data_IF_018473600750
#
_entry.id   IF_018473600750
#
_cell.length_a   1.000
_cell.length_b   1.000
_cell.length_c   1.000
_cell.angle_alpha   90.00
_cell.angle_beta   90.00
_cell.angle_gamma   90.00
#
_symmetry.space_group_name_H-M   'P 1'
#
loop_
_entity.id
_entity.type
_entity.pdbx_description
1 polymer ?
#
# COMPACT_ATOMS: atom_id res chain seq x y z
N UNK A 1 -18.52 30.34 39.09
CA UNK A 1 -18.14 29.22 39.09
C UNK A 1 -18.24 28.12 38.21
N UNK A 2 -17.96 28.46 36.85
CA UNK A 2 -18.05 27.46 35.38
C UNK A 2 -17.37 26.37 35.87
N UNK A 3 -17.67 25.29 36.28
CA UNK A 3 -17.22 23.86 36.01
C UNK A 3 -16.70 23.70 34.34
N UNK A 4 -15.79 23.56 34.14
CA UNK A 4 -15.55 23.37 32.49
C UNK A 4 -16.35 21.86 32.40
N UNK A 5 -17.44 22.11 31.81
CA UNK A 5 -18.28 20.61 31.79
C UNK A 5 -16.91 19.82 30.38
N UNK A 6 -16.07 19.95 29.79
CA UNK A 6 -15.29 19.41 29.08
C UNK A 6 -14.42 18.43 29.94
N UNK A 7 -13.98 19.14 31.08
CA UNK A 7 -13.12 18.40 32.06
C UNK A 7 -13.53 17.12 32.58
N UNK A 8 -14.22 17.04 32.66
CA UNK A 8 -14.95 16.04 33.19
C UNK A 8 -15.47 14.89 32.36
N UNK A 9 -15.98 14.71 31.34
CA UNK A 9 -15.89 13.80 30.05
C UNK A 9 -14.58 13.60 29.61
N UNK A 10 -13.70 14.24 29.94
CA UNK A 10 -12.19 13.77 29.54
C UNK A 10 -11.92 12.74 30.75
N UNK A 11 -11.94 13.26 31.56
CA UNK A 11 -11.15 11.71 32.64
C UNK A 11 -12.14 10.72 32.55
N UNK A 12 -13.23 10.94 32.48
CA UNK A 12 -14.44 8.80 32.40
C UNK A 12 -13.85 8.34 31.11
N UNK A 13 -13.51 8.96 29.68
CA UNK A 13 -13.03 8.45 28.36
C UNK A 13 -11.10 7.75 29.38
N UNK A 14 -10.66 8.43 29.82
CA UNK A 14 -9.08 7.64 29.95
C UNK A 14 -9.56 6.70 31.35
N UNK A 15 -11.08 6.44 31.84
CA UNK A 15 -10.73 5.39 32.89
C UNK A 15 -11.77 4.17 32.48
N UNK A 16 -11.97 4.21 30.78
CA UNK A 16 -12.60 3.39 30.01
C UNK A 16 -10.91 1.78 29.92
N UNK A 17 -11.21 0.43 29.87
CA UNK A 17 -10.47 -0.43 28.91
C UNK A 17 -9.92 -0.05 28.19
N UNK A 18 -8.27 -0.10 27.78
CA UNK A 18 -7.83 0.01 26.92
C UNK A 18 -8.14 -0.81 25.63
N UNK A 19 -9.29 -1.94 25.55
CA UNK A 19 -9.59 -2.44 24.88
C UNK A 19 -10.69 -1.80 23.99
N UNK A 20 -11.70 -1.45 24.83
CA UNK A 20 -12.97 -0.52 24.82
C UNK A 20 -12.45 0.73 24.03
N UNK A 21 -11.43 1.48 24.82
CA UNK A 21 -11.17 2.73 23.55
C UNK A 21 -10.18 2.36 22.12
N UNK A 22 -9.99 1.17 22.16
CA UNK A 22 -9.51 0.26 20.77
C UNK A 22 -10.53 0.45 19.88
N UNK A 23 -11.66 -0.35 20.30
CA UNK A 23 -13.47 -0.51 19.65
C UNK A 23 -13.77 0.94 19.61
N UNK A 24 -13.87 1.69 20.22
CA UNK A 24 -14.22 3.33 20.05
C UNK A 24 -13.38 3.95 18.95
N UNK A 25 -11.67 3.93 19.22
CA UNK A 25 -11.22 4.73 18.16
C UNK A 25 -10.74 3.87 16.86
N UNK A 26 -11.25 2.78 16.75
CA UNK A 26 -11.54 1.91 15.41
C UNK A 26 -12.68 2.71 14.60
N UNK A 27 -13.74 3.23 14.88
CA UNK A 27 -14.89 3.91 14.51
C UNK A 27 -14.67 5.32 14.09
N UNK A 28 -13.24 5.82 14.33
CA UNK A 28 -13.25 7.32 14.26
C UNK A 28 -12.61 7.22 12.76
N UNK A 29 -12.63 8.45 12.29
CA UNK A 29 -11.71 9.25 11.26
C UNK A 29 -10.40 9.48 11.63
N UNK A 30 -9.75 9.77 10.33
CA UNK A 30 -8.43 10.15 10.62
C UNK A 30 -8.09 11.34 11.37
N UNK A 31 -9.27 12.22 11.11
CA UNK A 31 -9.61 13.62 11.48
C UNK A 31 -9.38 13.58 13.07
N UNK A 32 -10.23 13.01 13.22
CA UNK A 32 -10.91 12.64 14.91
C UNK A 32 -9.82 11.85 15.63
N UNK A 33 -8.76 10.84 14.90
CA UNK A 33 -7.56 10.33 15.60
C UNK A 33 -6.82 11.49 15.58
N UNK A 34 -6.45 11.92 14.67
CA UNK A 34 -5.04 12.99 14.57
C UNK A 34 -5.56 14.26 15.79
N UNK A 35 -7.13 14.56 15.85
CA UNK A 35 -7.31 15.51 17.29
C UNK A 35 -6.78 14.68 18.88
N UNK A 36 -7.22 13.32 18.44
CA UNK A 36 -6.94 12.83 19.69
C UNK A 36 -5.69 12.30 20.17
N UNK A 37 -4.56 12.45 19.19
CA UNK A 37 -3.60 12.70 19.24
C UNK A 37 -2.61 13.98 20.38
N UNK A 38 -3.47 15.13 20.16
CA UNK A 38 -2.95 16.21 19.92
C UNK A 38 -3.66 16.42 22.35
N UNK A 39 -4.44 15.77 22.38
CA UNK A 39 -5.22 15.89 23.79
C UNK A 39 -4.52 15.56 24.95
N UNK A 40 -3.78 14.21 24.45
CA UNK A 40 -3.38 13.56 25.68
C UNK A 40 -2.18 12.01 25.27
N UNK A 41 -1.57 11.88 26.13
CA UNK A 41 -0.01 11.10 25.80
C UNK A 41 -0.48 9.64 26.07
N UNK A 42 -1.79 9.15 27.11
CA UNK A 42 -2.35 8.03 26.64
C UNK A 42 -3.25 7.63 25.73
N UNK A 43 -3.75 8.86 25.37
CA UNK A 43 -4.36 8.16 23.76
C UNK A 43 -3.47 8.50 22.39
N UNK A 44 -2.82 9.01 22.70
CA UNK A 44 -1.15 8.91 21.81
C UNK A 44 -0.85 7.06 21.62
N UNK A 45 -0.74 6.61 22.81
CA UNK A 45 -0.66 5.12 22.38
C UNK A 45 -1.88 4.16 21.99
N UNK A 46 -2.88 4.76 21.71
CA UNK A 46 -4.16 3.94 21.62
C UNK A 46 -4.43 3.95 19.91
N UNK A 47 -3.65 5.87 19.68
CA UNK A 47 -4.24 6.07 18.19
C UNK A 47 -3.62 6.02 17.20
N UNK A 48 -2.02 5.85 17.85
CA UNK A 48 -0.49 5.53 16.47
C UNK A 48 -1.15 4.43 15.77
N UNK A 49 -1.57 2.83 16.26
CA UNK A 49 -2.09 2.00 15.59
C UNK A 49 -2.87 2.28 14.19
N UNK A 50 -3.79 2.68 14.90
CA UNK A 50 -5.34 3.31 13.67
C UNK A 50 -4.90 4.56 12.89
N UNK A 51 -4.06 5.44 13.25
CA UNK A 51 -3.74 6.45 12.00
C UNK A 51 -2.31 5.77 11.41
N UNK A 52 -1.57 5.09 12.30
CA UNK A 52 -0.62 4.24 11.13
C UNK A 52 -1.34 3.15 10.27
N UNK A 53 -1.97 2.48 10.61
CA UNK A 53 -2.61 0.95 9.81
C UNK A 53 -2.89 1.38 8.45
N UNK A 54 -3.36 2.33 8.09
CA UNK A 54 -3.81 2.82 6.91
C UNK A 54 -3.45 3.91 5.66
N UNK A 55 -2.39 3.92 5.08
CA UNK A 55 -1.74 5.11 4.57
C UNK A 55 -1.80 5.20 2.97
N UNK A 56 -2.33 6.03 2.86
CA UNK A 56 -2.47 6.89 1.20
C UNK A 56 -4.05 7.00 0.90
N UNK A 57 -4.16 8.14 0.26
CA UNK A 57 -5.62 9.05 -0.46
C UNK A 57 -6.90 7.63 -0.52
N UNK A 58 -6.69 6.74 -0.80
CA UNK A 58 -7.66 5.54 -0.94
C UNK A 58 -8.51 5.65 1.01
N UNK A 59 -7.47 5.67 1.86
CA UNK A 59 -7.73 5.26 3.18
C UNK A 59 -8.04 6.97 4.02
N UNK A 60 -7.13 8.13 3.60
CA UNK A 60 -7.14 9.35 4.49
C UNK A 60 -8.16 10.08 3.71
N UNK A 61 -8.86 9.80 4.36
CA UNK A 61 -10.62 11.04 3.99
C UNK A 61 -9.87 12.37 3.14
N UNK A 62 -10.47 12.65 1.77
CA UNK A 62 -9.61 13.96 1.03
C UNK A 62 -9.68 15.61 2.06
N UNK A 63 -8.62 15.63 2.52
CA UNK A 63 -8.31 17.29 3.53
C UNK A 63 -6.97 17.81 3.13
N UNK A 64 -5.96 16.98 2.57
CA UNK A 64 -4.96 17.40 3.08
C UNK A 64 -4.01 17.00 1.41
N UNK A 65 -3.15 18.04 0.65
CA UNK A 65 -2.60 16.86 -0.71
C UNK A 65 -1.30 15.61 -0.18
N UNK A 66 -1.73 14.90 -1.08
CA UNK A 66 -0.97 13.48 -0.78
C UNK A 66 0.34 13.76 -1.06
N UNK A 67 1.51 14.52 -1.75
CA UNK A 67 2.66 14.66 -1.40
C UNK A 67 2.66 15.56 -0.49
N UNK A 68 2.37 16.20 0.48
CA UNK A 68 2.29 16.80 1.75
C UNK A 68 2.15 15.52 3.25
N UNK A 69 1.35 14.61 3.15
CA UNK A 69 1.34 13.67 3.85
C UNK A 69 2.73 12.79 3.89
N UNK A 70 2.97 12.27 2.53
CA UNK A 70 4.17 11.47 2.17
C UNK A 70 5.32 11.91 2.61
N UNK A 71 5.15 13.60 2.42
CA UNK A 71 6.69 13.79 3.04
C UNK A 71 6.65 14.01 4.17
N UNK A 72 5.72 14.40 5.39
CA UNK A 72 5.31 13.61 6.94
C UNK A 72 6.12 12.04 7.33
N UNK A 73 5.16 11.50 6.44
CA UNK A 73 5.46 10.19 7.01
C UNK A 73 7.07 9.80 6.38
N UNK A 74 7.90 10.57 5.28
CA UNK A 74 9.38 10.16 5.16
C UNK A 74 9.93 10.92 6.16
N UNK A 75 9.40 11.98 6.71
CA UNK A 75 10.01 12.64 7.45
C UNK A 75 10.31 11.69 9.10
N UNK A 76 9.30 11.17 9.25
CA UNK A 76 8.98 10.13 10.67
C UNK A 76 9.60 9.31 10.62
N UNK A 77 9.42 8.58 9.53
CA UNK A 77 10.10 7.44 9.17
C UNK A 77 11.34 6.98 9.49
N UNK A 78 12.03 8.52 8.58
CA UNK A 78 13.50 8.43 8.97
C UNK A 78 14.22 9.54 9.79
N UNK A 79 13.01 10.50 10.66
CA UNK A 79 13.81 10.91 11.86
C UNK A 79 13.93 9.84 12.87
N UNK A 80 13.05 9.19 13.02
CA UNK A 80 13.23 7.87 14.03
C UNK A 80 14.70 7.26 14.21
N UNK A 81 15.37 7.32 13.38
CA UNK A 81 16.69 6.89 12.97
C UNK A 81 17.63 7.73 13.92
N UNK A 82 16.90 9.39 14.20
CA UNK A 82 17.85 9.57 14.98
C UNK A 82 17.49 9.52 16.62
N UNK A 83 17.83 8.80 17.08
CA UNK A 83 17.82 8.94 18.62
C UNK A 83 17.33 10.05 19.27
N UNK A 84 16.38 10.19 20.34
CA UNK A 84 15.78 11.35 20.77
C UNK A 84 14.82 10.73 21.82
N UNK A 85 15.29 10.90 22.97
CA UNK A 85 15.43 9.84 23.98
C UNK A 85 14.13 9.27 24.48
N UNK A 86 13.17 9.44 24.08
CA UNK A 86 11.64 9.57 25.26
C UNK A 86 10.77 8.62 24.41
N UNK A 87 10.42 8.30 23.51
CA UNK A 87 9.19 7.16 22.25
C UNK A 87 10.11 6.04 21.14
N UNK A 88 10.50 5.18 21.23
CA UNK A 88 11.08 4.28 19.84
C UNK A 88 9.65 3.93 19.84
N UNK A 89 9.08 4.70 19.05
CA UNK A 89 7.74 4.66 18.27
C UNK A 89 8.31 4.22 16.94
N UNK A 90 8.10 2.89 16.58
CA UNK A 90 8.43 1.72 15.64
C UNK A 90 7.29 1.53 14.98
N UNK A 91 7.41 3.04 14.16
CA UNK A 91 5.85 2.95 12.99
C UNK A 91 5.72 1.77 11.93
N UNK A 92 6.33 1.78 11.51
CA UNK A 92 6.33 0.39 10.68
C UNK A 92 5.73 -0.85 10.77
N UNK A 93 5.64 -0.86 11.95
CA UNK A 93 5.17 -2.49 12.76
C UNK A 93 3.39 -2.22 12.94
N UNK A 94 2.88 -0.92 12.37
CA UNK A 94 1.90 -0.98 11.97
C UNK A 94 0.49 -0.68 10.77
N UNK A 95 1.93 -0.46 9.99
CA UNK A 95 1.40 -0.23 8.83
C UNK A 95 1.07 -1.58 8.47
N UNK A 96 -0.35 -1.46 7.72
CA UNK A 96 -0.98 -3.04 7.28
C UNK A 96 -1.23 -2.66 5.51
N UNK A 97 -1.69 -1.23 5.43
CA UNK A 97 -1.93 -0.86 4.01
C UNK A 97 -1.42 0.15 3.56
N UNK A 98 -0.84 -0.11 2.41
CA UNK A 98 -0.40 1.27 1.42
C UNK A 98 -1.62 1.46 0.51
N UNK A 99 -1.67 3.02 0.25
CA UNK A 99 -1.97 3.48 -1.24
C UNK A 99 -1.02 4.65 -1.78
N UNK A 100 -0.03 4.31 -2.53
CA UNK A 100 0.90 5.21 -3.29
C UNK A 100 0.21 5.85 -4.22
N UNK A 101 -0.93 5.77 -4.76
CA UNK A 101 -1.72 6.62 -5.12
C UNK A 101 -2.13 8.25 -4.82
N UNK A 102 -2.57 8.95 -5.99
CA UNK A 102 -2.95 10.30 -5.60
C UNK A 102 -3.92 10.86 -6.45
N UNK A 103 -5.02 11.04 -5.90
CA UNK A 103 -5.64 11.90 -5.99
C UNK A 103 -6.09 13.29 -6.55
N UNK A 104 -5.33 13.97 -5.99
CA UNK A 104 -4.54 15.33 -6.28
C UNK A 104 -3.99 15.17 -7.38
N UNK A 105 -2.77 14.61 -8.19
CA UNK A 105 -1.72 14.76 -8.57
C UNK A 105 -1.52 13.23 -9.35
N UNK A 106 -2.11 12.77 -10.84
CA UNK A 106 -1.45 11.88 -11.80
C UNK A 106 0.20 11.32 -11.63
N UNK A 107 0.98 12.88 -11.74
CA UNK A 107 2.12 12.41 -11.53
C UNK A 107 3.23 12.54 -9.89
N UNK A 108 2.19 12.20 -9.04
CA UNK A 108 2.78 11.64 -7.86
C UNK A 108 3.78 10.24 -8.24
N UNK A 109 4.99 10.65 -7.17
CA UNK A 109 5.27 9.32 -7.14
C UNK A 109 6.17 9.53 -5.57
N UNK A 110 5.92 8.37 -5.07
CA UNK A 110 7.19 7.80 -3.60
C UNK A 110 8.39 7.79 -4.04
N UNK A 111 9.48 8.59 -3.28
CA UNK A 111 10.90 8.16 -3.42
C UNK A 111 11.22 6.64 -3.40
N UNK A 112 12.28 6.31 -3.95
CA UNK A 112 12.71 4.87 -3.48
C UNK A 112 12.93 4.73 -2.38
N UNK A 113 13.58 5.33 -1.57
CA UNK A 113 14.16 5.14 -0.30
C UNK A 113 13.24 4.80 0.88
N UNK A 114 11.85 5.77 0.30
CA UNK A 114 10.67 5.56 1.13
C UNK A 114 9.98 3.93 1.01
N UNK A 115 9.99 3.63 -0.17
CA UNK A 115 9.12 2.66 -0.63
C UNK A 115 9.97 1.48 -0.22
N UNK A 116 11.39 1.38 -0.61
CA UNK A 116 12.18 0.54 0.05
C UNK A 116 11.90 -0.03 1.20
N UNK A 117 12.02 0.98 2.59
CA UNK A 117 11.46 0.77 3.83
C UNK A 117 10.16 0.06 4.18
N UNK A 118 9.67 1.10 3.37
CA UNK A 118 7.74 0.37 3.25
C UNK A 118 7.91 -1.18 2.89
N UNK A 119 8.52 -1.49 1.69
CA UNK A 119 8.63 -2.68 1.12
C UNK A 119 9.10 -4.04 2.40
N UNK A 120 10.11 -3.19 2.89
CA UNK A 120 11.25 -4.56 3.98
C UNK A 120 11.25 -4.55 5.75
N UNK A 121 11.06 -3.19 5.83
CA UNK A 121 10.59 -3.01 7.55
C UNK A 121 9.21 -2.87 7.75
N UNK A 122 8.42 -3.21 6.72
CA UNK A 122 6.84 -3.43 7.73
C UNK A 122 6.54 -5.05 7.63
N UNK A 123 6.45 -5.98 8.45
CA UNK A 123 6.19 -6.93 8.47
C UNK A 123 4.64 -7.50 8.45
N UNK A 124 3.87 -6.49 9.05
CA UNK A 124 2.60 -6.63 9.03
C UNK A 124 1.62 -6.04 7.60
N UNK A 125 2.36 -5.64 6.79
CA UNK A 125 2.30 -4.79 5.18
C UNK A 125 1.33 -5.98 4.26
N UNK A 126 -0.11 -5.93 3.58
CA UNK A 126 -0.86 -6.93 3.42
C UNK A 126 -1.12 -6.33 2.31
N UNK A 127 -1.16 -4.76 2.50
CA UNK A 127 -2.24 -4.43 0.99
C UNK A 127 -1.75 -3.17 -0.11
N UNK A 128 -1.29 -3.39 -0.81
CA UNK A 128 -0.60 -2.18 -1.91
C UNK A 128 -1.13 -1.69 -2.71
N UNK A 129 -1.20 -0.65 -2.83
CA UNK A 129 -2.10 -0.07 -4.13
C UNK A 129 -1.67 1.07 -4.63
N UNK A 130 -1.51 1.00 -6.51
CA UNK A 130 -0.71 2.20 -6.74
C UNK A 130 -1.15 2.31 -7.78
N UNK A 131 -0.87 3.79 -8.79
CA UNK A 131 -1.23 4.29 -9.22
C UNK A 131 -0.08 4.65 -10.40
N UNK A 132 0.45 4.53 -11.79
CA UNK A 132 1.46 5.15 -12.76
C UNK A 132 1.20 5.37 -13.58
N UNK A 133 0.61 7.10 -13.91
CA UNK A 133 0.30 7.23 -14.94
C UNK A 133 1.05 8.25 -16.06
N UNK A 134 2.74 7.33 -15.91
CA UNK A 134 3.55 8.59 -16.85
C UNK A 134 5.06 7.74 -16.88
N UNK A 135 5.14 7.16 -17.91
CA UNK A 135 6.72 7.01 -17.91
C UNK A 135 7.71 7.87 -17.79
N UNK A 136 7.79 8.46 -16.58
CA UNK A 136 9.24 8.85 -16.37
C UNK A 136 10.32 8.50 -16.12
N UNK A 137 10.93 8.37 -17.16
CA UNK A 137 12.46 7.81 -17.89
C UNK A 137 13.39 7.61 -16.93
N UNK A 138 13.92 6.81 -16.16
CA UNK A 138 15.13 6.28 -15.12
C UNK A 138 14.23 6.07 -14.15
N UNK A 139 13.79 6.08 -13.35
CA UNK A 139 13.12 5.49 -11.76
C UNK A 139 12.17 4.41 -11.69
N UNK A 140 11.75 3.35 -12.12
CA UNK A 140 10.73 2.39 -12.12
C UNK A 140 10.73 2.03 -10.10
N UNK A 141 9.83 2.22 -9.65
CA UNK A 141 9.52 2.61 -8.15
C UNK A 141 9.89 0.94 -7.28
N UNK A 142 10.04 -0.22 -8.16
CA UNK A 142 9.83 -1.52 -7.67
C UNK A 142 11.69 -1.61 -8.50
N UNK A 143 12.41 -0.25 -9.11
CA UNK A 143 13.89 -1.07 -8.75
C UNK A 143 14.31 -1.02 -7.85
N UNK A 144 14.18 -0.58 -6.67
CA UNK A 144 14.77 -1.11 -5.56
C UNK A 144 14.49 -2.15 -4.81
N UNK A 145 13.40 -3.56 -5.80
CA UNK A 145 13.50 -4.52 -5.41
C UNK A 145 14.36 -5.77 -6.47
N UNK A 146 14.99 -4.66 -6.99
CA UNK A 146 16.07 -4.96 -8.16
C UNK A 146 17.78 -4.62 -7.42
N UNK A 147 17.30 -3.30 -6.72
CA UNK A 147 18.18 -3.14 -6.22
C UNK A 147 18.85 -3.89 -4.74
N UNK A 148 17.21 -4.45 -3.97
CA UNK A 148 17.94 -5.06 -2.67
C UNK A 148 18.35 -6.61 -2.99
N UNK A 149 18.41 -6.78 -4.29
CA UNK A 149 18.69 -8.31 -4.90
C UNK A 149 20.44 -8.27 -5.34
N UNK A 150 20.85 -6.80 -5.38
CA UNK A 150 21.94 -6.54 -5.94
C UNK A 150 23.13 -6.10 -4.90
N UNK A 151 22.34 -6.07 -3.52
CA UNK A 151 23.36 -5.55 -2.57
C UNK A 151 23.82 -4.23 -2.44
N UNK A 152 23.37 -3.47 -3.16
CA UNK A 152 24.20 -2.09 -3.81
C UNK A 152 23.60 -1.43 -2.51
N UNK A 153 22.59 -1.12 -1.95
CA UNK A 153 22.09 -0.32 -0.54
C UNK A 153 22.75 -0.56 0.88
N UNK A 154 23.74 0.24 0.90
CA UNK A 154 24.54 0.47 1.83
C UNK A 154 23.82 1.03 2.82
N UNK A 155 22.37 0.36 3.50
CA UNK A 155 21.17 0.53 4.63
C UNK A 155 20.23 -0.38 4.95
N UNK A 156 20.43 -1.53 4.12
CA UNK A 156 19.31 -2.57 4.33
C UNK A 156 20.35 -4.07 4.64
N UNK A 157 20.21 -4.60 5.94
CA UNK A 157 20.36 -5.84 6.08
C UNK A 157 20.03 -6.57 5.38
N UNK A 158 20.91 -7.68 4.43
CA UNK A 158 20.77 -8.10 2.79
C UNK A 158 19.72 -9.76 3.74
N UNK A 159 19.61 -9.75 4.67
CA UNK A 159 18.60 -10.58 5.13
C UNK A 159 17.19 -10.54 5.73
N UNK A 160 16.80 -9.20 4.87
CA UNK A 160 15.47 -8.63 4.99
C UNK A 160 14.12 -9.46 3.77
N UNK A 161 13.49 -10.05 4.15
CA UNK A 161 12.31 -11.22 4.07
C UNK A 161 11.67 -9.86 3.64
N UNK A 162 11.25 -9.60 2.43
CA UNK A 162 9.90 -9.06 1.87
C UNK A 162 8.76 -8.85 2.14
N UNK A 163 7.75 -8.02 2.61
CA UNK A 163 6.41 -7.82 3.38
C UNK A 163 5.76 -8.55 2.49
N UNK A 164 4.90 -9.05 3.81
CA UNK A 164 3.89 -10.21 3.39
C UNK A 164 2.81 -9.48 2.35
N UNK A 165 2.64 -9.05 1.42
CA UNK A 165 1.91 -8.79 0.60
C UNK A 165 1.13 -9.50 0.00
N UNK A 166 0.07 -9.33 0.26
CA UNK A 166 -1.29 -10.41 0.35
C UNK A 166 -2.46 -9.78 -0.64
N UNK A 167 -2.29 -8.30 -1.08
CA UNK A 167 -2.72 -8.02 -2.18
C UNK A 167 -2.16 -6.84 -2.65
N UNK A 168 -2.50 -6.88 -4.31
CA UNK A 168 -1.60 -5.75 -4.43
C UNK A 168 -2.89 -5.26 -5.47
N UNK A 169 -3.03 -3.68 -5.85
CA UNK A 169 -3.59 -2.66 -6.98
C UNK A 169 -2.88 -2.16 -7.48
N UNK A 170 -2.74 -2.49 -9.07
CA UNK A 170 -2.34 -1.74 -9.92
C UNK A 170 -2.94 -1.14 -10.88
N UNK A 171 -2.76 0.08 -10.94
CA UNK A 171 -3.32 0.53 -12.01
C UNK A 171 -1.96 1.31 -13.07
N UNK A 172 -2.19 1.12 -14.50
CA UNK A 172 -0.81 1.71 -15.26
C UNK A 172 -1.60 2.58 -16.46
N UNK A 173 -1.12 3.51 -16.71
CA UNK A 173 -1.65 4.85 -17.64
C UNK A 173 -0.13 4.74 -18.20
N UNK A 174 -0.54 4.47 -20.02
CA UNK A 174 1.00 5.04 -20.52
C UNK A 174 2.59 4.30 -20.35
N UNK A 175 2.18 3.16 -18.95
CA UNK A 175 3.48 2.57 -19.10
C UNK A 175 3.54 1.09 -19.37
N UNK A 176 5.05 0.51 -19.93
CA UNK A 176 4.98 -0.29 -20.29
C UNK A 176 4.63 -1.58 -18.72
N UNK A 177 3.59 -2.09 -18.65
CA UNK A 177 3.87 -3.36 -17.90
C UNK A 177 4.55 -4.45 -17.50
N UNK A 178 4.90 -4.62 -18.75
CA UNK A 178 5.98 -5.46 -18.86
C UNK A 178 7.37 -5.53 -17.42
N UNK A 179 8.12 -4.41 -17.25
CA UNK A 179 8.98 -4.54 -16.83
C UNK A 179 8.56 -4.65 -15.06
N UNK A 180 7.24 -4.36 -14.74
CA UNK A 180 6.92 -4.03 -13.27
C UNK A 180 6.70 -5.57 -12.91
N UNK A 181 5.58 -6.25 -13.94
CA UNK A 181 4.83 -7.76 -13.25
C UNK A 181 6.20 -8.44 -13.86
N UNK A 182 7.52 -8.27 -14.45
CA UNK A 182 8.78 -9.00 -14.56
C UNK A 182 9.39 -9.27 -12.93
N UNK A 183 9.63 -8.24 -12.25
CA UNK A 183 10.02 -7.77 -10.84
C UNK A 183 9.10 -8.25 -9.79
N UNK A 184 7.95 -7.99 -9.92
CA UNK A 184 7.15 -8.57 -8.93
C UNK A 184 6.74 -10.05 -8.81
N UNK A 185 7.21 -10.63 -9.96
CA UNK A 185 7.53 -12.04 -10.21
C UNK A 185 8.31 -12.82 -9.61
N UNK A 186 9.46 -12.08 -10.03
CA UNK A 186 11.18 -12.56 -8.60
C UNK A 186 10.97 -12.29 -7.80
N UNK A 187 9.91 -11.18 -6.82
CA UNK A 187 10.22 -11.07 -5.31
C UNK A 187 9.04 -11.15 -4.69
N UNK A 188 8.00 -10.95 -5.54
CA UNK A 188 6.77 -11.34 -4.10
C UNK A 188 6.07 -12.93 -4.56
N UNK A 189 6.04 -13.54 -3.54
CA UNK A 189 5.36 -14.96 -3.49
C UNK A 189 4.31 -15.50 -2.26
N UNK A 190 3.68 -14.00 -1.98
CA UNK A 190 2.96 -14.26 -0.66
C UNK A 190 1.83 -13.63 -1.19
N UNK A 191 1.86 -12.98 -2.30
CA UNK A 191 0.07 -12.95 -3.14
C UNK A 191 -0.94 -13.31 -2.82
N UNK A 192 -2.07 -13.18 -2.77
CA UNK A 192 -3.00 -13.56 -2.64
C UNK A 192 -4.86 -12.99 -3.63
N UNK A 193 -4.15 -11.80 -3.74
CA UNK A 193 -5.59 -11.08 -5.12
C UNK A 193 -4.68 -10.10 -5.90
N UNK A 194 -4.45 -9.87 -7.05
CA UNK A 194 -3.78 -9.14 -7.77
C UNK A 194 -5.00 -8.62 -8.55
N UNK A 195 -5.07 -7.10 -8.54
CA UNK A 195 -5.87 -6.73 -9.58
C UNK A 195 -5.17 -5.58 -10.49
N UNK A 196 -4.84 -6.05 -12.02
CA UNK A 196 -4.18 -5.16 -12.56
C UNK A 196 -5.37 -4.35 -13.75
N UNK A 197 -5.19 -2.77 -13.26
CA UNK A 197 -5.75 -2.35 -14.51
C UNK A 197 -4.67 -1.31 -15.47
N UNK A 198 -4.81 -2.16 -17.06
CA UNK A 198 -4.49 -1.50 -17.99
C UNK A 198 -4.49 -0.83 -19.04
N UNK A 199 -4.66 0.64 -18.57
CA UNK A 199 -5.04 1.42 -19.55
C UNK A 199 -4.33 1.79 -20.87
N UNK A 200 -4.01 1.02 -21.44
CA UNK A 200 -3.30 0.75 -22.86
C UNK A 200 -3.51 1.45 -24.45
N UNK A 201 -2.16 2.32 -24.22
CA UNK A 201 -2.40 2.84 -25.44
C UNK A 201 -1.02 2.50 -26.24
N UNK A 202 0.12 1.69 -25.99
CA UNK A 202 0.83 1.85 -26.37
C UNK A 202 2.05 0.35 -26.61
N UNK A 203 1.98 -0.80 -25.60
CA UNK A 203 2.30 -1.83 -25.64
C UNK A 203 1.73 -3.02 -24.77
N UNK A 204 1.47 -4.68 -25.40
CA UNK A 204 0.90 -5.50 -24.91
C UNK A 204 1.26 -6.23 -23.67
N UNK A 205 0.52 -6.55 -22.56
CA UNK A 205 1.13 -7.26 -21.82
C UNK A 205 1.97 -8.46 -21.78
N UNK A 206 3.46 -8.66 -21.38
CA UNK A 206 3.64 -9.66 -21.39
C UNK A 206 3.12 -11.13 -20.61
N UNK A 207 2.35 -11.87 -21.44
CA UNK A 207 1.69 -12.95 -20.71
C UNK A 207 2.78 -14.16 -20.03
N UNK A 208 4.26 -14.39 -20.39
CA UNK A 208 4.85 -15.55 -19.39
C UNK A 208 5.03 -14.54 -18.58
N UNK A 209 5.46 -13.77 -18.07
CA UNK A 209 5.96 -12.76 -16.87
C UNK A 209 4.71 -13.00 -15.83
N UNK A 210 3.44 -12.50 -16.28
CA UNK A 210 2.18 -12.79 -15.42
C UNK A 210 1.72 -14.00 -15.00
N UNK A 211 1.92 -15.23 -15.65
CA UNK A 211 2.32 -16.85 -15.73
C UNK A 211 3.12 -17.01 -14.38
N UNK A 212 4.29 -16.41 -14.87
CA UNK A 212 5.40 -16.68 -13.55
C UNK A 212 5.46 -15.97 -11.95
N UNK A 213 4.92 -14.94 -12.27
CA UNK A 213 4.27 -14.59 -10.97
C UNK A 213 3.08 -15.38 -10.14
N UNK A 214 2.19 -15.85 -11.20
CA UNK A 214 1.02 -16.58 -10.70
C UNK A 214 1.59 -17.85 -10.32
N UNK A 215 2.50 -18.71 -10.76
CA UNK A 215 3.37 -19.83 -10.56
C UNK A 215 3.87 -19.33 -9.01
N UNK A 216 4.62 -18.09 -9.20
CA UNK A 216 5.25 -18.09 -7.50
C UNK A 216 4.80 -17.75 -6.76
N UNK A 217 3.51 -17.36 -6.67
CA UNK A 217 2.37 -17.13 -5.29
C UNK A 217 1.07 -18.50 -5.70
N UNK A 218 1.73 -19.41 -5.17
CA UNK A 218 0.76 -20.54 -4.17
C UNK A 218 -0.34 -20.25 -4.04
N UNK A 219 -0.60 -19.10 -2.96
CA UNK A 219 -1.49 -18.53 -2.49
C UNK A 219 -2.70 -17.95 -3.24
N UNK A 220 -2.21 -17.51 -4.29
CA UNK A 220 -3.23 -16.40 -5.40
C UNK A 220 -4.53 -16.89 -5.97
N UNK A 221 -5.65 -16.47 -5.35
CA UNK A 221 -7.18 -17.24 -5.14
C UNK A 221 -7.86 -16.13 -6.46
N UNK A 222 -7.22 -15.38 -6.73
CA UNK A 222 -7.89 -14.53 -7.65
C UNK A 222 -6.73 -13.20 -8.29
N UNK A 223 -6.79 -13.03 -9.69
CA UNK A 223 -5.97 -12.32 -10.96
C UNK A 223 -7.54 -11.68 -11.54
N UNK A 224 -7.13 -10.17 -11.40
CA UNK A 224 -8.26 -9.38 -12.36
C UNK A 224 -7.13 -8.72 -13.29
N UNK A 225 -7.50 -8.88 -14.42
CA UNK A 225 -6.74 -7.96 -15.44
C UNK A 225 -8.14 -7.43 -16.48
N UNK A 226 -8.15 -5.83 -15.84
CA UNK A 226 -8.72 -4.83 -16.62
C UNK A 226 -7.95 -3.87 -17.70
N UNK A 227 -9.06 -3.64 -18.47
CA UNK A 227 -8.57 -2.86 -19.84
C UNK A 227 -9.43 -2.04 -20.03
N UNK A 228 -9.46 -0.83 -21.10
CA UNK A 228 -10.41 -0.54 -21.25
C UNK A 228 -11.23 -0.54 -22.23
N UNK A 229 -11.47 -1.68 -22.46
CA UNK A 229 -12.46 -2.37 -23.22
C UNK A 229 -12.66 -3.71 -22.71
N UNK A 230 -12.05 -4.24 -21.73
CA UNK A 230 -12.40 -5.77 -21.18
C UNK A 230 -12.07 -6.12 -20.08
N UNK A 231 -12.61 -6.72 -18.74
CA UNK A 231 -11.91 -7.22 -17.70
C UNK A 231 -12.13 -8.80 -18.36
N UNK A 232 -11.02 -9.18 -17.28
CA UNK A 232 -10.55 -11.21 -16.76
C UNK A 232 -10.75 -10.86 -15.51
N UNK A 233 -11.31 -12.06 -15.33
CA UNK A 233 -11.25 -12.36 -13.77
C UNK A 233 -10.58 -14.03 -13.67
N UNK A 234 -9.47 -14.16 -13.06
CA UNK A 234 -9.25 -15.65 -13.02
C UNK A 234 -9.31 -16.01 -11.86
N UNK A 235 -9.88 -17.18 -11.27
CA UNK A 235 -10.16 -17.91 -10.33
C UNK A 235 -10.10 -19.44 -10.44
N UNK A 236 -9.69 -19.78 -9.29
CA UNK A 236 -9.44 -21.76 -9.07
C UNK A 236 -8.74 -22.22 -10.36
N UNK A 237 -9.51 -23.15 -10.67
CA UNK A 237 -9.10 -23.54 -11.99
C UNK A 237 -8.31 -23.00 -12.68
N UNK A 238 -9.07 -21.98 -13.28
CA UNK A 238 -8.59 -20.93 -14.69
C UNK A 238 -7.38 -20.23 -13.98
N UNK A 239 -7.37 -20.18 -12.84
CA UNK A 239 -5.61 -19.30 -12.36
C UNK A 239 -4.58 -20.84 -12.55
N UNK A 240 -4.89 -21.57 -12.66
CA UNK A 240 -4.04 -22.56 -12.66
C UNK A 240 -3.32 -23.20 -13.90
N UNK A 241 -5.00 -23.18 -14.61
CA UNK A 241 -4.55 -23.40 -16.15
C UNK A 241 -4.17 -22.36 -17.04
N UNK A 242 -4.31 -21.33 -16.51
CA UNK A 242 -3.35 -20.06 -17.08
C UNK A 242 -1.68 -20.37 -16.57
N UNK A 243 -1.91 -20.79 -15.19
CA UNK A 243 -0.24 -20.73 -15.02
C UNK A 243 0.30 -21.98 -15.72
N UNK A 244 -0.11 -22.68 -16.21
CA UNK A 244 0.44 -23.93 -16.88
C UNK A 244 0.61 -23.97 -18.37
N UNK A 245 0.23 -22.57 -18.55
CA UNK A 245 0.29 -22.12 -20.29
C UNK A 245 -1.40 -22.18 -21.24
N UNK A 246 -2.34 -22.36 -20.35
CA UNK A 246 -3.16 -21.98 -20.77
C UNK A 246 -3.56 -20.81 -21.46
N UNK A 247 -4.81 -20.38 -22.26
CA UNK A 247 -4.58 -18.61 -22.93
C UNK A 247 -5.53 -18.37 -21.89
N UNK A 248 -5.71 -16.64 -21.66
CA UNK A 248 -7.01 -16.01 -21.55
C UNK A 248 -7.94 -16.30 -21.45
N UNK A 249 -8.88 -16.36 -20.31
CA UNK A 249 -10.43 -16.74 -20.40
C UNK A 249 -10.47 -15.48 -21.12
N UNK A 250 -12.03 -15.56 -22.08
CA UNK A 250 -12.70 -15.40 -23.20
C UNK A 250 -13.21 -13.96 -21.97
N UNK A 251 -13.06 -12.53 -22.58
CA UNK A 251 -12.89 -10.91 -21.99
C UNK A 251 -14.67 -10.91 -21.85
N UNK A 252 -14.85 -10.05 -20.56
CA UNK A 252 -15.93 -9.93 -20.68
C UNK A 252 -15.75 -8.71 -21.58
N UNK A 253 -16.59 -7.92 -22.19
CA UNK A 253 -17.09 -6.39 -22.91
C UNK A 253 -17.50 -5.87 -21.72
N UNK A 254 -17.02 -4.43 -21.69
CA UNK A 254 -17.58 -3.03 -21.04
C UNK A 254 -18.37 -2.61 -22.15
N UNK A 255 -19.77 -2.64 -21.45
CA UNK A 255 -20.84 -2.21 -22.57
C UNK A 255 -20.07 -0.36 -22.89
N UNK A 256 -19.65 0.12 -23.72
CA UNK A 256 -19.49 1.22 -23.63
C UNK A 256 -20.89 1.92 -23.65
N UNK A 257 -21.40 2.58 -22.26
CA UNK A 257 -22.27 3.32 -22.74
C UNK A 257 -21.79 4.57 -23.23
N UNK A 258 -22.27 4.60 -24.62
CA UNK A 258 -21.86 5.65 -25.23
C UNK A 258 -22.98 7.24 -24.20
N UNK A 259 -22.00 8.08 -23.84
CA UNK A 259 -22.55 9.23 -23.39
C UNK A 259 -22.26 10.13 -24.15
#
# INVERSE_FOLDING_TARGET
MSLNKHSFQRQTLLTLPVELLQEIFSYLGWHDLRNCLYQNSILLHITIPFVWRDLGDKYWKNYEQTSLRWSLIKRTLFSSAKKTNTFNLTYHKYIQRIDISSTHDATFRIDKPTLGYLLTHCPNLTEISLEYCRESSLVEPFQILQDLNNSDISACDINQIISPIRKLTIQLCDLSPVYLIHLLSLYITTLEEMSLDVILGRAPLQLEDLRRLVKNNKKLKKLKLDTNYSERCLEGETLKYFADGAELPVAQYREILKS
#
